data_IF_653849819034
#
_entry.id   IF_653849819034
#
_cell.length_a   1.000
_cell.length_b   1.000
_cell.length_c   1.000
_cell.angle_alpha   90.00
_cell.angle_beta   90.00
_cell.angle_gamma   90.00
#
_symmetry.space_group_name_H-M   'P 1'
#
loop_
_entity.id
_entity.type
_entity.pdbx_description
1 polymer ?
#
# COMPACT_ATOMS: atom_id res chain seq x y z
N UNK A 1 21.99 -1.77 11.23
CA UNK A 1 20.59 -1.66 12.29
C UNK A 1 19.43 -2.09 11.05
N UNK A 2 18.86 -3.19 12.05
CA UNK A 2 17.87 -3.75 11.09
C UNK A 2 16.37 -3.06 11.81
N UNK A 3 16.00 -2.09 10.54
CA UNK A 3 14.38 -1.83 10.77
C UNK A 3 13.51 -3.15 11.62
N UNK A 4 12.81 -2.28 12.34
CA UNK A 4 11.88 -2.98 13.19
C UNK A 4 10.63 -3.23 11.95
N UNK A 5 10.08 -4.45 12.21
CA UNK A 5 8.88 -4.19 11.34
C UNK A 5 7.75 -3.67 12.00
N UNK A 6 7.42 -2.27 11.33
CA UNK A 6 5.91 -1.98 11.88
C UNK A 6 4.73 -2.80 11.93
N UNK A 7 4.38 -3.54 12.61
CA UNK A 7 2.89 -4.43 12.65
C UNK A 7 1.73 -3.60 12.71
N UNK A 8 1.68 -2.62 13.27
CA UNK A 8 0.45 -1.94 13.69
C UNK A 8 0.29 -0.38 12.72
N UNK A 9 -1.54 -0.19 11.87
CA UNK A 9 -1.55 0.72 11.59
C UNK A 9 -1.13 2.17 12.42
N UNK A 10 -0.88 1.98 13.59
CA UNK A 10 -0.80 3.26 14.67
C UNK A 10 0.73 3.85 14.62
N UNK A 11 1.45 2.54 14.60
CA UNK A 11 3.01 2.90 14.72
C UNK A 11 3.38 3.43 12.86
N UNK A 12 2.06 3.63 11.92
CA UNK A 12 3.16 3.79 10.68
C UNK A 12 2.93 5.45 10.42
N UNK A 13 3.71 6.22 9.91
CA UNK A 13 3.67 7.95 9.27
C UNK A 13 2.12 7.67 8.20
N UNK A 14 2.09 8.74 8.73
CA UNK A 14 0.77 9.67 7.75
C UNK A 14 1.10 9.24 6.03
N UNK A 15 2.15 9.66 5.56
CA UNK A 15 2.81 9.09 4.59
C UNK A 15 3.54 8.05 4.45
N UNK A 16 3.46 6.96 3.83
CA UNK A 16 4.13 5.56 3.43
C UNK A 16 4.79 5.50 2.08
N UNK A 17 5.83 5.37 2.31
CA UNK A 17 6.81 4.87 1.12
C UNK A 17 6.54 3.45 0.56
N UNK A 18 7.27 3.11 -0.34
CA UNK A 18 6.96 2.07 -1.28
C UNK A 18 7.69 0.83 -0.13
N UNK A 19 8.49 0.97 0.75
CA UNK A 19 9.19 0.03 1.09
C UNK A 19 8.04 -0.37 3.06
N UNK A 20 8.02 0.99 3.20
CA UNK A 20 6.87 0.56 4.41
C UNK A 20 6.08 -0.16 4.11
N UNK A 21 5.11 0.06 3.01
CA UNK A 21 3.81 -0.98 2.42
C UNK A 21 4.35 -2.19 2.31
N UNK A 22 5.73 -2.87 1.29
CA UNK A 22 6.08 -3.69 1.43
C UNK A 22 6.56 -4.36 2.69
N UNK A 23 7.03 -3.61 3.84
CA UNK A 23 7.46 -4.43 5.50
C UNK A 23 5.94 -5.21 5.58
N UNK A 24 4.84 -4.22 5.66
CA UNK A 24 4.08 -4.21 6.15
C UNK A 24 2.79 -5.06 5.44
N UNK A 25 3.07 -5.08 4.57
CA UNK A 25 2.14 -6.82 3.46
C UNK A 25 2.76 -7.93 3.38
N UNK A 26 3.71 -7.51 3.64
CA UNK A 26 5.15 -8.69 3.37
C UNK A 26 5.18 -8.95 2.02
N UNK A 27 5.22 -7.77 1.23
CA UNK A 27 5.66 -7.78 -0.25
C UNK A 27 6.63 -7.40 -0.48
N UNK A 28 6.98 -7.38 -1.84
CA UNK A 28 8.26 -6.71 -2.15
C UNK A 28 8.00 -5.29 -2.89
N UNK A 29 9.38 -4.46 -2.31
CA UNK A 29 9.16 -2.97 -3.42
C UNK A 29 8.33 -2.89 -4.03
N UNK A 30 9.33 -3.82 -5.30
CA UNK A 30 8.61 -3.59 -6.82
C UNK A 30 7.57 -4.25 -7.13
N UNK A 31 6.47 -5.00 -6.38
CA UNK A 31 5.20 -5.17 -5.86
C UNK A 31 4.65 -3.98 -6.00
N UNK A 32 4.74 -2.94 -4.95
CA UNK A 32 4.06 -2.40 -4.46
C UNK A 32 4.65 -0.76 -5.53
N UNK A 33 5.31 -1.18 -6.50
CA UNK A 33 5.52 -0.30 -7.18
C UNK A 33 4.22 -0.40 -8.57
N UNK A 34 4.00 -1.79 -8.98
CA UNK A 34 3.46 -2.36 -9.84
C UNK A 34 2.25 -2.04 -9.65
N UNK A 35 1.53 -1.86 -8.04
CA UNK A 35 0.34 -1.40 -7.61
C UNK A 35 -0.19 0.20 -7.81
N UNK A 36 1.36 0.91 -7.69
CA UNK A 36 1.15 2.32 -7.54
C UNK A 36 1.03 2.67 -9.11
N UNK A 37 1.64 1.47 -10.19
CA UNK A 37 1.08 1.99 -11.57
C UNK A 37 -0.05 1.70 -11.97
N UNK A 38 -1.00 0.75 -11.44
CA UNK A 38 -2.44 0.27 -11.47
C UNK A 38 -3.23 1.57 -11.03
N UNK A 39 -4.72 1.76 -11.50
CA UNK A 39 -5.60 2.89 -11.46
C UNK A 39 -6.44 2.56 -10.20
N UNK A 40 -7.04 3.00 -9.34
CA UNK A 40 -7.64 2.49 -8.11
C UNK A 40 -8.94 1.71 -8.73
N UNK A 41 -9.43 2.15 -9.62
CA UNK A 41 -10.73 1.20 -10.16
C UNK A 41 -10.19 -0.25 -10.77
N UNK A 42 -8.90 -0.63 -11.25
CA UNK A 42 -8.54 -1.60 -11.09
C UNK A 42 -7.50 -2.14 -9.64
N UNK A 43 -7.37 -1.61 -8.96
CA UNK A 43 -6.53 -2.45 -7.71
C UNK A 43 -5.27 -1.61 -7.26
N UNK A 44 -5.20 -0.28 -7.91
CA UNK A 44 -4.47 0.42 -7.39
C UNK A 44 -4.17 1.38 -6.46
N UNK A 45 -2.97 1.56 -5.85
CA UNK A 45 -2.99 2.45 -4.51
C UNK A 45 -2.80 3.92 -5.14
N UNK A 46 -3.97 4.63 -4.84
CA UNK A 46 -3.88 6.49 -4.96
C UNK A 46 -2.50 6.61 -4.47
N UNK A 47 -1.24 7.34 -5.06
CA UNK A 47 0.29 7.86 -4.57
C UNK A 47 0.15 8.82 -5.57
N UNK A 48 1.65 9.73 -4.98
CA UNK A 48 2.34 10.85 -5.52
C UNK A 48 3.68 10.77 -5.21
N UNK A 49 4.55 11.31 -6.57
CA UNK A 49 5.59 11.37 -6.95
C UNK A 49 6.48 12.56 -5.51
N UNK A 50 7.50 11.93 -5.32
CA UNK A 50 8.52 13.32 -4.96
C UNK A 50 9.98 12.58 -5.32
N UNK A 51 10.15 13.68 -6.19
CA UNK A 51 11.31 13.07 -7.53
C UNK A 51 11.04 11.77 -7.65
N UNK A 52 12.12 11.22 -7.87
CA UNK A 52 12.13 9.38 -8.33
C UNK A 52 11.38 8.64 -7.58
N UNK A 53 10.93 9.24 -6.35
CA UNK A 53 10.45 8.31 -5.29
C UNK A 53 9.19 8.11 -5.41
N UNK A 54 7.86 7.32 -4.83
CA UNK A 54 6.55 7.17 -4.90
C UNK A 54 6.03 7.39 -3.37
N UNK A 55 5.06 7.73 -3.13
CA UNK A 55 4.34 7.69 -1.17
C UNK A 55 2.85 7.61 -1.78
N UNK A 56 2.20 6.83 -0.94
CA UNK A 56 0.42 6.78 -0.32
C UNK A 56 0.61 6.95 0.84
N UNK A 57 -0.38 7.81 0.98
CA UNK A 57 -1.07 8.70 2.66
C UNK A 57 -1.83 7.09 3.12
N UNK A 58 -1.56 7.13 4.39
CA UNK A 58 -1.65 5.72 5.28
C UNK A 58 -3.13 5.47 4.98
N UNK A 59 -4.15 6.40 4.58
CA UNK A 59 -5.46 6.36 5.02
C UNK A 59 -5.73 5.65 3.47
N UNK A 60 -5.04 6.47 2.21
CA UNK A 60 -5.74 5.68 0.88
C UNK A 60 -5.17 4.05 1.15
N UNK A 61 -4.17 3.52 1.75
CA UNK A 61 -3.55 2.45 1.88
C UNK A 61 -4.27 1.36 2.89
N UNK A 62 -5.17 2.31 3.68
CA UNK A 62 -6.36 1.64 4.11
C UNK A 62 -7.60 1.21 3.71
N UNK A 63 -8.05 2.43 2.89
CA UNK A 63 -9.06 2.55 1.90
C UNK A 63 -8.47 0.85 0.64
N UNK A 64 -7.48 1.21 0.60
CA UNK A 64 -7.13 0.05 -0.85
C UNK A 64 -7.48 -1.54 -0.69
N UNK A 65 -6.82 -1.90 0.69
CA UNK A 65 -6.93 -2.95 1.74
C UNK A 65 -8.16 -3.51 1.86
N UNK A 66 -9.68 -2.39 2.40
CA UNK A 66 -10.72 -2.65 2.65
C UNK A 66 -11.43 -2.75 0.95
N UNK A 67 -10.75 -2.22 0.39
CA UNK A 67 -11.62 -2.57 -1.16
C UNK A 67 -11.05 -3.15 -1.76
N UNK A 68 -10.27 -4.52 -1.52
CA UNK A 68 -9.89 -5.38 -2.16
C UNK A 68 -10.22 -6.60 -1.71
N UNK A 69 -10.61 -6.81 -0.23
CA UNK A 69 -11.32 -7.61 0.71
C UNK A 69 -12.82 -7.50 -0.30
N UNK A 70 -13.57 -6.31 0.01
CA UNK A 70 -14.83 -6.41 -1.05
C UNK A 70 -14.65 -7.23 -2.22
N UNK A 71 -14.04 -6.57 -2.88
CA UNK A 71 -13.65 -7.64 -4.02
C UNK A 71 -13.71 -8.84 -4.70
N UNK A 72 -12.91 -9.19 -3.00
CA UNK A 72 -12.39 -10.88 -3.21
C UNK A 72 -14.23 -11.33 -2.45
N UNK A 73 -14.65 -10.80 -1.56
CA UNK A 73 -15.83 -11.40 -1.33
C UNK A 73 -16.87 -11.24 -2.27
N UNK A 74 -16.74 -10.16 -3.00
CA UNK A 74 -17.96 -10.26 -4.19
C UNK A 74 -17.69 -11.35 -5.67
N UNK A 75 -16.35 -11.20 -5.38
CA UNK A 75 -16.26 -13.14 -6.44
C UNK A 75 -16.44 -14.12 -5.78
N UNK A 76 -17.13 -14.83 -4.97
CA UNK A 76 -17.61 -15.78 -4.16
C UNK A 76 -19.39 -15.79 -3.78
N UNK A 77 -19.60 -14.37 -3.95
CA UNK A 77 -20.87 -14.38 -3.42
C UNK A 77 -22.13 -14.54 -4.76
#
# INVERSE_FOLDING_TARGET
MTKTKKKHWDELPDSLTAQDIADFFGLTRRTVYDIFDLSPSHGGIPNYSIGTSRRADKEDVRAWKDNLKQKHLKNFA
#
